data_IF_676318142372
#
_entry.id   IF_676318142372
#
_cell.length_a   1.000
_cell.length_b   1.000
_cell.length_c   1.000
_cell.angle_alpha   90.00
_cell.angle_beta   90.00
_cell.angle_gamma   90.00
#
_symmetry.space_group_name_H-M   'P 1'
#
loop_
_entity.id
_entity.type
_entity.pdbx_description
1 polymer ?
#
# COMPACT_ATOMS: atom_id res chain seq x y z
N UNK A 1 7.82 3.22 12.60
CA UNK A 1 7.53 2.82 11.61
C UNK A 1 7.37 3.98 10.07
N UNK A 2 8.32 3.12 9.34
CA UNK A 2 8.23 4.31 7.52
C UNK A 2 7.47 3.80 6.89
N UNK A 3 6.13 4.53 6.44
CA UNK A 3 5.61 4.07 5.76
C UNK A 3 5.44 5.14 4.63
N UNK A 4 5.28 4.81 3.42
CA UNK A 4 5.45 5.38 2.02
C UNK A 4 3.78 5.13 1.57
N UNK A 5 3.00 5.91 1.16
CA UNK A 5 1.53 6.23 0.57
C UNK A 5 1.81 6.78 -0.53
N UNK A 6 0.92 5.67 -1.62
CA UNK A 6 0.39 6.40 -2.64
C UNK A 6 -0.86 6.58 -2.95
N UNK A 7 -1.30 7.94 -3.00
CA UNK A 7 -3.22 8.13 -3.45
C UNK A 7 -3.14 8.66 -4.65
N UNK A 8 -4.18 8.27 -5.59
CA UNK A 8 -4.91 8.34 -6.81
C UNK A 8 -4.41 9.78 -7.01
N UNK A 9 -4.04 10.58 -6.58
CA UNK A 9 -3.43 11.98 -7.29
C UNK A 9 -1.74 12.13 -7.68
N UNK A 10 -1.11 11.11 -7.31
CA UNK A 10 0.33 10.95 -7.72
C UNK A 10 0.27 9.54 -9.12
N UNK A 11 -0.81 8.83 -9.22
CA UNK A 11 -0.76 7.61 -9.71
C UNK A 11 -1.04 7.71 -11.59
N UNK A 12 -0.37 8.80 -11.80
CA UNK A 12 -0.20 9.26 -13.49
C UNK A 12 0.99 9.90 -13.65
N UNK A 13 1.81 10.08 -12.53
CA UNK A 13 3.49 10.75 -12.54
C UNK A 13 4.54 10.00 -12.68
N UNK A 14 5.53 10.01 -13.35
CA UNK A 14 6.79 9.68 -13.78
C UNK A 14 7.40 9.19 -12.25
N UNK A 15 6.68 9.67 -11.15
CA UNK A 15 7.42 9.98 -9.89
C UNK A 15 6.44 8.95 -8.74
N UNK A 16 5.89 8.68 -9.27
CA UNK A 16 4.83 8.10 -8.21
C UNK A 16 5.15 7.10 -6.66
N UNK A 17 6.82 6.52 -6.94
CA UNK A 17 7.07 5.99 -5.76
C UNK A 17 8.10 6.78 -5.19
N UNK A 18 8.43 7.71 -5.38
CA UNK A 18 9.40 8.74 -4.93
C UNK A 18 9.27 8.71 -2.85
N UNK A 19 7.95 8.67 -2.44
CA UNK A 19 7.79 8.58 -1.17
C UNK A 19 7.77 7.21 -0.66
N UNK A 20 8.03 6.58 -1.34
CA UNK A 20 8.18 5.23 -0.95
C UNK A 20 9.48 4.97 -0.56
N UNK A 21 10.63 5.54 -1.18
CA UNK A 21 12.08 5.62 -0.93
C UNK A 21 12.25 5.25 0.67
N UNK A 22 12.97 4.05 1.03
CA UNK A 22 13.38 3.89 2.02
C UNK A 22 12.45 3.62 3.51
N UNK A 23 11.11 3.25 2.72
CA UNK A 23 10.09 2.65 3.79
C UNK A 23 10.00 1.55 3.98
N UNK A 24 9.36 0.77 4.63
CA UNK A 24 8.75 -0.57 5.26
C UNK A 24 8.12 -1.19 4.69
N UNK A 25 6.82 -0.53 4.64
CA UNK A 25 5.69 -0.40 4.11
C UNK A 25 5.19 0.86 2.98
N UNK A 26 4.29 0.33 1.95
CA UNK A 26 3.95 0.95 1.17
C UNK A 26 2.41 0.59 0.89
N UNK A 27 1.82 1.54 1.28
CA UNK A 27 -0.05 1.72 1.03
C UNK A 27 -0.43 2.32 -0.11
N UNK A 28 -0.99 1.75 -1.06
CA UNK A 28 -1.54 1.73 -2.38
C UNK A 28 -3.23 2.38 -2.04
N UNK A 29 -3.64 3.46 -2.21
CA UNK A 29 -4.86 3.88 -1.67
C UNK A 29 -5.64 4.11 -2.96
N UNK A 30 -6.46 3.74 -3.14
CA UNK A 30 -7.37 4.53 -4.18
C UNK A 30 -6.74 4.80 -5.23
N UNK A 31 -5.55 4.15 -6.02
CA UNK A 31 -4.54 4.83 -7.15
C UNK A 31 -4.70 3.29 -8.22
N UNK A 32 -4.82 4.49 -9.52
CA UNK A 32 -4.77 4.22 -11.03
C UNK A 32 -3.77 3.80 -11.56
N UNK A 33 -3.49 3.04 -11.81
CA UNK A 33 -1.92 2.44 -12.61
C UNK A 33 -2.39 1.99 -14.34
N UNK A 34 -1.65 3.22 -15.29
CA UNK A 34 -2.16 3.00 -16.71
C UNK A 34 -1.42 1.83 -17.00
N UNK A 35 -0.78 1.91 -18.15
CA UNK A 35 -0.01 0.40 -18.76
C UNK A 35 1.75 0.77 -18.08
N UNK A 36 1.83 1.95 -18.55
CA UNK A 36 3.26 2.14 -18.52
C UNK A 36 3.73 1.63 -16.87
N UNK A 37 2.82 2.20 -15.98
CA UNK A 37 3.23 1.64 -14.50
C UNK A 37 3.27 0.18 -13.84
N UNK A 38 1.66 0.01 -14.30
CA UNK A 38 1.84 -1.57 -14.45
C UNK A 38 2.75 -2.23 -14.19
N UNK A 39 3.74 -2.24 -15.20
CA UNK A 39 4.81 -3.01 -15.50
C UNK A 39 5.95 -2.54 -13.86
N UNK A 40 6.22 -1.40 -13.69
CA UNK A 40 6.75 -0.99 -12.14
C UNK A 40 6.07 -1.64 -10.92
N UNK A 41 4.86 -1.86 -11.31
CA UNK A 41 3.74 -2.30 -9.74
C UNK A 41 4.14 -3.71 -10.05
N UNK A 42 4.43 -4.08 -10.99
CA UNK A 42 4.50 -6.12 -10.72
C UNK A 42 5.83 -6.05 -10.44
N UNK A 43 7.10 -5.46 -11.05
CA UNK A 43 8.20 -5.38 -10.01
C UNK A 43 8.28 -5.03 -8.73
N UNK A 44 7.90 -4.22 -8.09
CA UNK A 44 7.37 -3.78 -6.43
C UNK A 44 6.77 -5.19 -5.94
N UNK A 45 5.17 -5.56 -6.38
CA UNK A 45 4.24 -6.62 -6.04
C UNK A 45 4.91 -8.04 -6.00
N UNK A 46 6.53 -8.42 -6.81
CA UNK A 46 6.76 -9.46 -6.82
C UNK A 46 7.88 -8.98 -5.63
N UNK A 47 8.42 -8.00 -5.35
CA UNK A 47 8.82 -7.84 -4.35
C UNK A 47 10.72 -7.88 -4.10
N UNK A 48 10.84 -7.39 -5.88
CA UNK A 48 12.31 -7.31 -6.43
C UNK A 48 12.30 -5.43 -6.19
N UNK A 49 13.84 -5.34 -5.77
CA UNK A 49 14.08 -3.84 -5.81
C UNK A 49 14.04 -2.97 -7.25
N UNK A 50 14.13 -2.04 -7.32
CA UNK A 50 13.90 -1.50 -8.58
C UNK A 50 14.26 0.08 -8.15
N UNK A 51 14.90 0.70 -9.46
CA UNK A 51 15.05 2.28 -9.58
C UNK A 51 13.99 2.96 -9.96
N UNK A 52 13.58 4.05 -9.52
CA UNK A 52 12.66 4.83 -9.12
C UNK A 52 13.08 6.62 -9.34
N UNK A 53 12.40 7.22 -10.43
CA UNK A 53 12.59 8.06 -10.44
C UNK A 53 12.44 9.39 -9.17
N UNK A 54 13.08 10.28 -9.24
CA UNK A 54 12.72 10.80 -8.10
C UNK A 54 12.94 12.21 -8.38
N UNK A 55 12.20 13.37 -8.10
CA UNK A 55 12.39 14.84 -8.39
C UNK A 55 13.37 15.68 -7.67
N UNK A 56 13.51 16.32 -9.18
CA UNK A 56 15.05 17.17 -8.06
C UNK A 56 16.42 16.53 -8.50
N UNK A 57 16.23 15.15 -8.30
CA UNK A 57 17.31 14.25 -7.85
C UNK A 57 17.55 13.04 -9.31
N UNK A 58 18.72 12.09 -9.11
CA UNK A 58 18.89 11.14 -9.87
C UNK A 58 18.27 9.97 -9.23
N UNK A 59 17.97 8.86 -10.16
CA UNK A 59 16.99 8.00 -9.74
C UNK A 59 17.28 7.34 -8.59
N UNK A 60 16.53 6.54 -7.50
CA UNK A 60 16.89 5.93 -6.46
C UNK A 60 16.20 4.60 -6.11
N UNK A 61 17.08 3.99 -5.76
CA UNK A 61 16.87 2.69 -5.27
C UNK A 61 15.35 2.33 -4.21
N UNK A 62 14.68 2.18 -4.86
CA UNK A 62 13.02 1.38 -3.92
C UNK A 62 13.81 -0.05 -3.64
N UNK A 63 13.35 -0.28 -2.17
CA UNK A 63 14.12 -1.51 -1.75
C UNK A 63 13.15 -2.48 -1.70
N UNK A 64 12.73 -3.71 -1.99
CA UNK A 64 11.61 -4.46 -1.63
C UNK A 64 10.92 -4.46 0.19
N UNK A 65 9.84 -4.37 -0.17
CA UNK A 65 8.61 -3.52 0.60
C UNK A 65 7.08 -4.46 0.62
N UNK A 66 6.73 -4.03 1.85
CA UNK A 66 5.50 -5.10 2.14
C UNK A 66 4.41 -3.88 1.21
N UNK A 67 3.28 -4.20 0.69
CA UNK A 67 2.24 -3.46 0.00
C UNK A 67 1.00 -3.61 0.41
N UNK A 68 0.28 -3.05 1.14
CA UNK A 68 -1.09 -2.91 1.12
C UNK A 68 -1.86 -2.21 0.27
N UNK A 69 -2.77 -2.68 -0.91
CA UNK A 69 -3.99 -2.24 -1.39
C UNK A 69 -4.81 -2.21 -1.26
N UNK A 70 -5.62 -1.26 -1.20
CA UNK A 70 -6.80 -0.22 -0.73
C UNK A 70 -7.71 0.48 -1.97
N UNK A 71 -8.87 -0.52 -2.50
CA UNK A 71 -9.58 0.30 -3.60
C UNK A 71 -10.95 -0.32 -3.42
N UNK A 72 -11.78 1.13 -3.65
CA UNK A 72 -13.12 0.60 -4.46
C UNK A 72 -13.47 -0.07 -5.41
N UNK A 73 -12.41 0.00 -6.28
CA UNK A 73 -12.33 -0.81 -7.33
C UNK A 73 -10.82 -1.78 -8.15
N UNK A 74 -11.31 -2.97 -8.63
CA UNK A 74 -10.05 -3.65 -8.83
C UNK A 74 -8.68 -2.84 -9.39
N UNK A 75 -7.65 -2.78 -9.08
CA UNK A 75 -6.60 -2.19 -9.36
C UNK A 75 -6.53 -2.61 -10.97
N UNK A 76 -6.54 -3.10 -11.61
CA UNK A 76 -6.30 -3.28 -13.05
C UNK A 76 -7.56 -3.27 -13.77
N UNK A 77 -8.90 -2.14 -13.24
CA UNK A 77 -9.51 -1.58 -14.02
C UNK A 77 -9.49 -1.48 -15.51
N UNK A 78 -8.38 -0.52 -15.40
CA UNK A 78 -7.77 0.29 -16.39
C UNK A 78 -6.77 -0.27 -17.27
N UNK A 79 -5.93 -1.76 -17.09
CA UNK A 79 -5.47 -2.68 -17.33
C UNK A 79 -5.75 -4.45 -17.43
N UNK A 80 -6.94 -4.47 -17.97
CA UNK A 80 -7.57 -5.64 -17.67
C UNK A 80 -6.71 -6.99 -17.86
N UNK A 81 -5.88 -6.94 -18.79
CA UNK A 81 -4.83 -7.81 -19.39
C UNK A 81 -3.90 -8.15 -17.78
N UNK A 82 -3.96 -7.29 -17.27
CA UNK A 82 -2.57 -7.14 -16.45
C UNK A 82 -3.49 -7.90 -14.90
N UNK A 83 -4.93 -8.53 -15.02
CA UNK A 83 -5.27 -8.91 -13.86
C UNK A 83 -4.93 -9.82 -13.37
N UNK A 84 -4.10 -11.20 -14.18
CA UNK A 84 -3.82 -12.29 -13.43
C UNK A 84 -2.33 -12.46 -13.02
N UNK A 85 -1.25 -11.53 -13.74
CA UNK A 85 0.09 -11.20 -13.24
C UNK A 85 0.32 -10.49 -12.03
N UNK A 86 -1.13 -9.30 -11.80
CA UNK A 86 -1.08 -9.14 -10.09
C UNK A 86 -2.07 -9.52 -9.49
N UNK A 87 -2.86 -10.66 -9.91
CA UNK A 87 -3.38 -11.43 -8.54
C UNK A 87 -2.54 -12.87 -8.28
N UNK A 88 -1.73 -12.98 -9.18
CA UNK A 88 -0.33 -13.87 -8.88
C UNK A 88 0.88 -13.34 -7.70
N UNK A 89 0.84 -12.35 -7.99
CA UNK A 89 1.57 -11.83 -6.82
C UNK A 89 1.04 -10.92 -5.16
N UNK A 90 -0.02 -11.17 -5.54
CA UNK A 90 -0.94 -10.74 -4.27
C UNK A 90 -1.22 -12.61 -2.93
N UNK A 91 -0.40 -11.90 -1.97
CA UNK A 91 -0.77 -13.24 -0.96
C UNK A 91 -2.03 -13.31 -0.67
N UNK A 92 -3.06 -12.23 0.33
CA UNK A 92 -4.01 -11.94 0.31
C UNK A 92 -5.07 -11.16 -0.26
N UNK A 93 -5.86 -11.93 -0.76
CA UNK A 93 -7.07 -10.71 -1.43
C UNK A 93 -8.26 -10.62 -0.54
N UNK A 94 -9.22 -9.91 -0.55
CA UNK A 94 -10.27 -9.50 0.13
C UNK A 94 -11.06 -8.81 -0.61
N UNK A 95 -11.94 -9.46 -1.91
CA UNK A 95 -13.13 -8.89 -2.45
C UNK A 95 -14.37 -9.09 -1.65
N UNK A 96 -15.34 -7.80 -2.49
CA UNK A 96 -16.79 -7.94 -1.79
C UNK A 96 -17.09 -7.81 -0.33
N UNK A 97 -15.61 -6.62 -0.13
CA UNK A 97 -15.94 -6.30 1.65
C UNK A 97 -17.28 -5.76 1.63
N UNK A 98 -18.02 -5.96 2.69
CA UNK A 98 -19.22 -5.59 3.40
C UNK A 98 -19.04 -4.59 4.22
N UNK A 99 -19.57 -3.17 4.49
CA UNK A 99 -19.83 -2.66 5.95
C UNK A 99 -19.99 -3.38 6.68
N UNK A 100 -19.15 -3.21 8.10
CA UNK A 100 -19.10 -3.87 9.49
C UNK A 100 -20.26 -3.68 10.20
N UNK A 101 -21.17 -3.82 10.01
CA UNK A 101 -22.67 -2.86 10.65
C UNK A 101 -22.62 -2.19 12.03
N UNK A 102 -21.64 -3.85 12.82
CA UNK A 102 -21.57 -3.07 14.63
C UNK A 102 -20.76 -2.21 14.06
N UNK A 103 -19.81 -1.41 13.68
CA UNK A 103 -19.06 -0.14 13.78
C UNK A 103 -20.03 1.09 13.84
N UNK A 104 -21.05 0.81 12.79
CA UNK A 104 -22.27 1.71 12.91
C UNK A 104 -22.62 1.90 14.55
N UNK A 105 -22.63 1.10 15.28
CA UNK A 105 -23.07 1.02 16.51
C UNK A 105 -22.19 1.77 17.35
N UNK A 106 -20.93 1.75 16.93
CA UNK A 106 -19.94 2.65 18.37
C UNK A 106 -20.05 4.15 17.41
N UNK A 107 -20.50 4.67 18.55
CA UNK A 107 -20.41 6.04 18.55
C UNK A 107 -19.11 6.63 19.31
N UNK A 108 -18.33 6.20 19.88
CA UNK A 108 -17.11 6.23 20.16
C UNK A 108 -16.33 6.62 18.99
N UNK A 109 -15.86 7.87 18.96
CA UNK A 109 -14.25 7.67 18.50
C UNK A 109 -13.73 7.26 18.64
N UNK A 110 -13.25 6.58 17.31
CA UNK A 110 -11.55 5.19 17.42
C UNK A 110 -10.57 6.10 18.32
N UNK A 111 -10.58 5.73 20.18
CA UNK A 111 -10.08 6.82 20.70
C UNK A 111 -8.18 5.69 20.18
N UNK A 112 -7.48 6.83 19.83
CA UNK A 112 -5.77 6.26 19.72
C UNK A 112 -5.53 5.20 20.64
N UNK A 113 -5.30 5.07 21.82
CA UNK A 113 -5.47 3.72 22.64
C UNK A 113 -5.85 2.38 22.19
N UNK A 114 -7.07 2.37 21.15
CA UNK A 114 -6.93 1.23 20.53
C UNK A 114 -5.72 0.45 20.32
N UNK A 115 -4.68 1.35 19.34
CA UNK A 115 -3.62 1.00 19.08
C UNK A 115 -2.57 1.07 19.99
N UNK A 116 -2.73 1.61 21.49
CA UNK A 116 -2.10 0.74 22.17
C UNK A 116 -2.41 0.11 23.01
N UNK A 117 -3.47 -0.89 23.04
CA UNK A 117 -4.17 -2.01 23.56
C UNK A 117 -4.22 -2.97 22.69
N UNK A 118 -3.78 -3.03 20.96
CA UNK A 118 -3.39 -4.13 20.53
C UNK A 118 -2.56 -4.04 20.43
N UNK A 119 -1.07 -3.20 20.43
CA UNK A 119 0.16 -3.25 20.76
C UNK A 119 0.69 -4.06 21.88
N UNK A 120 0.01 -3.22 22.84
CA UNK A 120 0.38 -4.44 24.17
C UNK A 120 -0.02 -6.04 24.26
N UNK A 121 -1.11 -5.94 23.70
CA UNK A 121 -1.24 -7.36 23.21
C UNK A 121 -0.51 -8.41 22.22
N UNK A 122 -0.24 -7.57 21.46
CA UNK A 122 0.46 -8.42 19.93
C UNK A 122 1.91 -8.40 19.47
N UNK A 123 2.27 -7.02 20.12
CA UNK A 123 3.16 -6.41 19.94
C UNK A 123 4.39 -6.30 20.98
N UNK A 124 5.14 -7.22 21.13
CA UNK A 124 6.15 -7.09 22.27
C UNK A 124 6.82 -5.50 22.51
N UNK A 125 6.67 -4.41 22.10
CA UNK A 125 7.34 -3.28 22.24
C UNK A 125 7.44 -2.20 23.22
N UNK A 126 6.71 -2.60 24.72
CA UNK A 126 7.00 -1.87 25.30
C UNK A 126 7.18 -2.97 26.83
N UNK A 127 8.18 -3.43 26.99
CA UNK A 127 8.75 -3.74 28.75
C UNK A 127 9.32 -2.57 29.06
N UNK A 128 9.37 -1.67 29.75
CA UNK A 128 10.22 -1.15 30.39
C UNK A 128 10.96 -1.72 31.55
N UNK A 129 12.04 -1.53 30.90
CA UNK A 129 13.11 -2.42 31.91
C UNK A 129 14.17 -1.32 32.17
#
# INVERSE_FOLDING_TARGET
MFMGEITQGLSSYAFLWQDCINKRVIIINESYFDQAMVKQLKVVLEGTGIFVHKKMTGDEYLRPASVLITSNSPIWNTCPQAKNAILARILRFYGDLKEAPFLAEIKKDLHPGWLLEFAKEHLSYFTDG
#
